data_IF_463952085268
#
_entry.id   IF_463952085268
#
_cell.length_a   1.000
_cell.length_b   1.000
_cell.length_c   1.000
_cell.angle_alpha   90.00
_cell.angle_beta   90.00
_cell.angle_gamma   90.00
#
_symmetry.space_group_name_H-M   'P 1'
#
loop_
_entity.id
_entity.type
_entity.pdbx_description
1 polymer ?
#
# COMPACT_ATOMS: atom_id res chain seq x y z
N UNK A 1 5.00 16.93 -21.60
CA UNK A 1 5.01 16.83 -20.18
C UNK A 1 4.97 15.25 -19.91
N UNK A 2 6.27 15.20 -19.10
CA UNK A 2 6.69 13.83 -19.15
C UNK A 2 5.94 13.19 -18.04
N UNK A 3 5.55 11.66 -18.80
CA UNK A 3 4.94 10.81 -17.35
C UNK A 3 5.77 9.34 -17.06
N UNK A 4 6.21 8.97 -16.20
CA UNK A 4 7.53 8.30 -15.84
C UNK A 4 6.93 7.27 -14.98
N UNK A 5 7.14 5.92 -15.62
CA UNK A 5 7.14 4.82 -14.78
C UNK A 5 7.64 4.99 -13.84
N UNK A 6 7.04 3.96 -12.57
CA UNK A 6 7.88 3.78 -11.25
C UNK A 6 8.51 2.74 -11.13
N UNK A 7 9.37 2.22 -10.64
CA UNK A 7 9.85 1.00 -10.87
C UNK A 7 10.58 1.10 -9.42
N UNK A 8 9.51 0.40 -9.11
CA UNK A 8 9.85 0.40 -7.16
C UNK A 8 11.46 -0.34 -6.77
N UNK A 9 11.46 -1.52 -7.68
CA UNK A 9 12.56 -1.87 -7.60
C UNK A 9 14.20 -1.27 -7.72
N UNK A 10 13.31 0.06 -8.52
CA UNK A 10 15.12 1.01 -8.60
C UNK A 10 15.16 2.03 -7.49
N UNK A 11 14.62 1.68 -6.41
CA UNK A 11 14.53 2.47 -5.13
C UNK A 11 15.76 2.53 -4.97
N UNK A 12 16.79 3.72 -4.13
CA UNK A 12 17.75 3.39 -3.30
C UNK A 12 17.81 2.67 -2.12
N UNK A 13 18.89 1.81 -1.96
CA UNK A 13 18.43 0.42 -0.71
C UNK A 13 18.67 1.13 0.89
N UNK A 14 19.27 2.51 0.80
CA UNK A 14 18.89 2.91 2.18
C UNK A 14 18.30 4.10 2.05
N UNK A 15 17.18 4.20 1.26
CA UNK A 15 16.43 4.94 1.31
C UNK A 15 14.46 4.63 2.20
N UNK A 16 14.91 5.67 3.32
CA UNK A 16 13.89 5.23 4.41
C UNK A 16 12.62 6.01 3.91
N UNK A 17 12.65 7.03 3.59
CA UNK A 17 11.57 8.03 3.43
C UNK A 17 10.94 8.14 1.80
N UNK A 18 10.24 7.93 1.31
CA UNK A 18 9.63 8.41 0.09
C UNK A 18 8.50 8.91 -0.01
N UNK A 19 8.38 10.05 -1.10
CA UNK A 19 7.39 11.04 -1.23
C UNK A 19 7.43 11.29 -2.57
N UNK A 20 6.42 10.92 -3.11
CA UNK A 20 6.27 11.12 -4.79
C UNK A 20 4.31 11.23 -5.03
N UNK A 21 3.65 11.74 -4.18
CA UNK A 21 2.45 12.01 -4.42
C UNK A 21 2.08 13.12 -5.40
N UNK A 22 1.25 12.77 -5.69
CA UNK A 22 0.31 14.31 -6.61
C UNK A 22 1.45 14.25 -7.52
N UNK A 23 1.52 13.46 -8.82
CA UNK A 23 2.42 13.23 -9.53
C UNK A 23 1.35 12.49 -11.01
N UNK A 24 2.21 11.98 -12.24
CA UNK A 24 1.90 11.23 -13.08
C UNK A 24 2.31 10.15 -12.96
N UNK A 25 2.86 9.52 -12.20
CA UNK A 25 3.60 8.11 -12.42
C UNK A 25 2.90 7.15 -12.69
N UNK A 26 3.17 6.17 -13.72
CA UNK A 26 2.30 5.00 -13.99
C UNK A 26 2.88 3.85 -13.76
N UNK A 27 1.93 2.80 -14.35
CA UNK A 27 2.99 1.14 -13.84
C UNK A 27 2.63 0.43 -12.75
N UNK A 28 3.19 -0.52 -12.05
CA UNK A 28 2.91 -1.51 -11.71
C UNK A 28 3.17 -1.04 -9.66
N UNK A 29 2.73 -1.54 -8.75
CA UNK A 29 3.82 -1.33 -7.44
C UNK A 29 4.20 -2.04 -7.01
N UNK A 30 5.22 -3.05 -7.32
CA UNK A 30 6.17 -3.81 -6.73
C UNK A 30 6.28 -3.76 -5.44
N UNK A 31 5.15 -4.03 -4.07
CA UNK A 31 5.99 -4.06 -3.12
C UNK A 31 6.66 -5.01 -2.41
N UNK A 32 6.90 -6.04 -2.93
CA UNK A 32 7.68 -7.17 -2.73
C UNK A 32 9.26 -6.95 -2.73
N UNK A 33 9.39 -5.52 -3.48
CA UNK A 33 11.04 -5.22 -4.08
C UNK A 33 11.11 -4.05 -3.32
N UNK A 34 10.41 -3.63 -2.47
CA UNK A 34 10.82 -1.99 -1.81
C UNK A 34 11.83 -2.58 -0.71
N UNK A 35 12.76 -1.34 -0.51
CA UNK A 35 13.98 -1.94 0.34
C UNK A 35 13.16 -1.81 1.97
N UNK A 36 14.70 -2.89 2.17
CA UNK A 36 14.16 -3.04 3.66
C UNK A 36 14.48 -2.24 4.62
N UNK A 37 15.32 -0.71 4.91
CA UNK A 37 14.93 0.18 5.59
C UNK A 37 14.07 1.30 5.51
N UNK A 38 12.96 0.73 4.32
CA UNK A 38 11.55 1.92 3.71
C UNK A 38 10.61 1.86 5.46
N UNK A 39 10.48 3.31 5.71
CA UNK A 39 9.58 3.38 6.94
C UNK A 39 8.24 4.45 6.20
N UNK A 40 8.80 5.04 5.20
CA UNK A 40 7.36 5.61 4.99
C UNK A 40 7.30 6.13 3.48
N UNK A 41 5.97 5.28 2.46
CA UNK A 41 5.97 5.47 1.53
C UNK A 41 4.44 6.03 0.51
N UNK A 42 4.87 7.15 0.57
CA UNK A 42 3.56 7.82 -0.37
C UNK A 42 3.46 7.62 -1.65
N UNK A 43 2.77 7.11 -2.17
CA UNK A 43 2.36 7.08 -3.98
C UNK A 43 1.12 7.36 -4.07
N UNK A 44 0.90 7.81 -3.44
CA UNK A 44 -1.17 8.67 -3.27
C UNK A 44 -1.05 9.29 -4.67
N UNK A 45 -2.26 9.84 -5.03
CA UNK A 45 -2.62 10.82 -6.01
C UNK A 45 -1.78 10.84 -7.73
N UNK A 46 -1.70 9.26 -8.40
CA UNK A 46 -0.69 9.32 -9.05
C UNK A 46 -1.64 8.06 -10.31
N UNK A 47 -0.88 7.50 -10.84
CA UNK A 47 -2.11 6.88 -12.09
C UNK A 47 -1.49 5.42 -12.05
N UNK A 48 -0.63 4.64 -11.13
CA UNK A 48 -0.68 3.68 -10.69
C UNK A 48 -1.26 2.68 -10.69
N UNK A 49 -0.88 1.43 -11.47
CA UNK A 49 -2.09 0.54 -11.80
C UNK A 49 -1.82 -0.96 -10.51
N UNK A 50 -2.34 -1.71 -10.21
CA UNK A 50 -2.32 -3.13 -9.78
C UNK A 50 -1.02 -4.26 -10.55
N UNK A 51 -0.91 -5.06 -9.80
CA UNK A 51 -1.44 -5.63 -8.74
C UNK A 51 -1.03 -4.95 -7.33
N UNK A 52 -1.35 -4.82 -5.84
CA UNK A 52 -0.98 -4.70 -4.81
C UNK A 52 -1.05 -5.67 -3.86
N UNK A 53 -0.08 -6.27 -3.35
CA UNK A 53 0.22 -7.25 -2.15
C UNK A 53 0.95 -7.23 -1.22
N UNK A 54 -0.15 -6.99 0.02
CA UNK A 54 0.81 -6.76 1.22
C UNK A 54 1.11 -8.16 2.01
N UNK A 55 1.51 -9.31 1.39
CA UNK A 55 2.22 -10.69 1.80
C UNK A 55 3.36 -10.30 2.44
N UNK A 56 4.26 -9.32 2.07
CA UNK A 56 6.04 -9.27 2.04
C UNK A 56 5.97 -7.64 1.72
N UNK A 57 5.93 -7.32 3.22
CA UNK A 57 6.01 -5.72 3.65
C UNK A 57 7.66 -5.84 4.17
N UNK A 58 8.44 -4.46 4.22
CA UNK A 58 9.41 -4.11 5.08
C UNK A 58 9.25 -4.24 6.44
N UNK A 59 9.95 -4.83 7.31
CA UNK A 59 10.35 -4.94 8.78
C UNK A 59 10.12 -3.66 9.57
N UNK A 60 10.76 -2.51 8.62
CA UNK A 60 10.87 -1.14 9.24
C UNK A 60 9.28 -0.07 8.53
N UNK A 61 8.43 -0.74 7.47
CA UNK A 61 7.49 -0.14 7.12
C UNK A 61 6.56 0.72 8.24
N UNK A 62 5.83 1.58 8.25
CA UNK A 62 5.58 2.54 9.61
C UNK A 62 4.27 2.77 8.47
N UNK A 63 4.13 3.20 7.30
CA UNK A 63 2.89 4.02 6.54
C UNK A 63 3.23 3.67 4.77
N UNK A 64 1.86 3.10 4.70
CA UNK A 64 1.82 3.02 2.85
C UNK A 64 0.66 3.95 2.56
N UNK A 65 0.95 4.69 2.03
CA UNK A 65 -0.37 5.65 1.21
C UNK A 65 -0.26 5.26 -0.55
N UNK A 66 -1.40 4.86 -1.05
CA UNK A 66 -1.80 4.07 -2.10
C UNK A 66 -3.11 4.89 -2.84
N UNK A 67 -3.63 5.67 -1.45
CA UNK A 67 -4.57 6.36 -1.92
C UNK A 67 -4.77 7.31 -3.69
N UNK A 68 -5.98 7.28 -4.33
CA UNK A 68 -6.47 7.96 -5.41
C UNK A 68 -5.30 7.56 -6.36
N UNK A 69 -5.23 6.55 -6.72
CA UNK A 69 -4.39 5.36 -7.90
C UNK A 69 -5.46 5.19 -8.74
N UNK A 70 -4.85 4.66 -10.01
CA UNK A 70 -6.08 3.60 -10.72
C UNK A 70 -5.72 2.02 -10.81
N UNK A 71 -5.98 1.46 -9.16
CA UNK A 71 -5.76 0.25 -8.54
C UNK A 71 -7.29 -0.32 -8.80
N UNK A 72 -7.53 -1.02 -10.05
CA UNK A 72 -8.80 -1.75 -9.76
C UNK A 72 -9.11 -3.59 -9.69
N UNK A 73 -8.00 -3.84 -9.11
CA UNK A 73 -8.03 -4.88 -8.12
C UNK A 73 -9.05 -4.93 -7.04
N UNK A 74 -9.76 -5.77 -7.11
CA UNK A 74 -10.85 -5.49 -5.72
C UNK A 74 -10.47 -6.60 -4.49
N UNK A 75 -9.85 -7.58 -4.53
CA UNK A 75 -9.40 -8.77 -3.54
C UNK A 75 -7.50 -7.90 -3.16
N UNK A 76 -7.63 -7.54 -1.90
CA UNK A 76 -5.97 -7.31 -1.59
C UNK A 76 -5.32 -8.14 -0.67
N UNK A 77 -3.98 -8.95 -1.01
CA UNK A 77 -4.07 -10.31 -0.04
C UNK A 77 -3.02 -9.07 0.96
N UNK A 78 -3.11 -9.68 2.44
CA UNK A 78 -2.02 -9.16 3.44
C UNK A 78 -1.61 -10.24 3.91
N UNK A 79 -0.24 -10.41 4.11
CA UNK A 79 0.47 -11.59 5.35
C UNK A 79 0.94 -10.99 6.68
N UNK A 80 1.84 -11.46 7.41
CA UNK A 80 1.99 -11.18 8.48
C UNK A 80 2.64 -9.46 8.46
N UNK A 81 2.18 -8.77 8.94
CA UNK A 81 2.02 -7.41 9.11
C UNK A 81 3.00 -6.92 9.76
N UNK A 82 4.21 -5.94 9.41
CA UNK A 82 5.17 -5.30 10.30
C UNK A 82 5.12 -4.96 11.42
N UNK A 83 5.83 -4.99 12.85
CA UNK A 83 5.72 -4.85 13.94
C UNK A 83 4.58 -3.11 14.11
N UNK A 84 5.28 -2.30 13.21
CA UNK A 84 5.62 -0.72 13.31
C UNK A 84 4.92 -0.30 12.88
N UNK A 85 4.25 -0.91 11.64
CA UNK A 85 3.11 -0.52 10.37
C UNK A 85 1.58 0.30 11.13
N UNK A 86 1.50 1.39 11.24
CA UNK A 86 0.55 2.26 11.61
C UNK A 86 -0.64 1.96 10.69
N UNK A 87 -0.23 2.06 9.20
CA UNK A 87 -1.78 2.22 8.66
C UNK A 87 -1.06 1.56 7.35
N UNK A 88 -1.71 1.38 6.12
CA UNK A 88 -2.16 1.50 4.43
C UNK A 88 -3.35 2.21 4.88
N UNK A 89 -3.45 3.38 3.51
CA UNK A 89 -4.42 3.82 2.82
C UNK A 89 -4.84 3.51 1.56
N UNK A 90 -5.71 3.17 1.20
CA UNK A 90 -6.71 3.17 0.00
C UNK A 90 -6.87 3.76 -0.75
N UNK A 91 -7.89 4.55 0.11
CA UNK A 91 -9.12 5.12 -0.65
C UNK A 91 -8.94 6.64 0.09
N UNK A 92 -9.99 7.68 -0.67
CA UNK A 92 -9.92 9.44 -0.29
C UNK A 92 -11.49 9.43 -0.71
N UNK A 93 -12.01 10.21 -0.69
CA UNK A 93 -13.98 10.04 -0.54
C UNK A 93 -14.08 10.45 -1.93
N UNK A 94 -13.49 10.98 -2.99
CA UNK A 94 -13.36 10.76 -4.47
C UNK A 94 -11.89 10.31 -4.91
N UNK A 95 -11.70 8.79 -4.49
CA UNK A 95 -10.80 8.29 -4.49
C UNK A 95 -11.09 6.92 -6.28
N UNK A 96 -9.58 7.01 -7.22
CA UNK A 96 -9.89 6.47 -8.29
C UNK A 96 -9.64 4.99 -7.82
N UNK A 97 -9.03 3.96 -7.30
CA UNK A 97 -8.88 2.35 -6.65
C UNK A 97 -10.61 2.23 -6.59
N UNK A 98 -10.59 1.03 -7.22
CA UNK A 98 -11.50 0.28 -6.42
C UNK A 98 -11.52 -1.09 -5.56
N UNK A 99 -10.11 -1.03 -4.70
CA UNK A 99 -10.00 -1.94 -3.60
C UNK A 99 -11.88 -2.28 -2.92
N UNK A 100 -12.27 -3.34 -2.59
CA UNK A 100 -13.52 -3.86 -2.18
C UNK A 100 -13.00 -4.67 -0.57
N UNK A 101 -11.71 -5.45 -0.76
CA UNK A 101 -11.95 -6.47 0.11
C UNK A 101 -10.73 -6.53 0.54
N UNK A 102 -9.88 -6.97 1.77
CA UNK A 102 -8.72 -7.56 2.36
C UNK A 102 -8.79 -9.18 3.10
N UNK A 103 -7.70 -9.82 2.52
CA UNK A 103 -7.66 -10.98 3.10
C UNK A 103 -6.56 -11.58 3.12
N UNK A 104 -6.46 -11.64 4.24
CA UNK A 104 -5.30 -12.01 4.94
C UNK A 104 -5.03 -13.57 5.80
N UNK A 105 -3.77 -13.51 6.31
CA UNK A 105 -3.66 -14.82 7.66
C UNK A 105 -3.13 -13.95 8.87
N UNK A 106 -3.19 -13.04 8.75
CA UNK A 106 -2.42 -12.11 10.36
C UNK A 106 -3.12 -12.36 11.90
N UNK A 107 -2.15 -12.72 12.37
CA UNK A 107 -2.75 -13.11 14.14
C UNK A 107 -2.97 -11.81 14.61
N UNK A 108 -2.91 -10.73 13.59
CA UNK A 108 -3.56 -9.82 14.48
C UNK A 108 -5.39 -9.74 15.27
N UNK A 109 -5.26 -8.59 16.10
CA UNK A 109 -6.61 -8.77 16.29
C UNK A 109 -7.67 -7.72 15.45
N UNK A 110 -9.26 -8.10 15.26
CA UNK A 110 -9.79 -7.07 14.30
C UNK A 110 -9.94 -5.63 14.26
N UNK A 111 -9.73 -5.29 15.89
CA UNK A 111 -9.19 -3.80 16.28
C UNK A 111 -8.39 -2.95 15.53
N UNK A 112 -6.93 -3.73 15.58
CA UNK A 112 -5.71 -3.38 15.34
C UNK A 112 -6.04 -3.23 13.78
N UNK A 113 -6.71 -4.55 13.14
CA UNK A 113 -6.31 -4.40 11.79
C UNK A 113 -7.38 -2.91 11.27
N UNK A 114 -8.60 -2.69 12.04
CA UNK A 114 -9.09 -1.85 11.80
C UNK A 114 -8.17 -0.05 11.95
N UNK A 115 -7.18 -0.23 12.79
CA UNK A 115 -6.39 1.01 13.02
C UNK A 115 -4.94 0.74 11.55
N UNK A 116 -4.68 -0.43 11.16
CA UNK A 116 -3.85 -0.39 9.96
C UNK A 116 -4.83 -0.39 9.05
N UNK A 117 -5.74 -0.24 8.75
CA UNK A 117 -6.43 0.09 7.29
C UNK A 117 -7.84 0.73 7.57
N UNK A 118 -7.41 1.93 7.78
CA UNK A 118 -8.01 3.16 8.55
C UNK A 118 -9.48 3.54 7.83
N UNK A 119 -9.33 3.21 5.97
CA UNK A 119 -10.53 3.59 4.84
C UNK A 119 -10.74 2.15 4.53
N UNK A 120 -10.58 1.08 5.44
CA UNK A 120 -11.07 -0.19 4.90
C UNK A 120 -12.73 -0.26 5.96
N UNK A 121 -13.53 -0.72 5.79
CA UNK A 121 -14.76 -0.96 6.57
C UNK A 121 -14.34 -2.21 7.30
N UNK A 122 -14.46 -2.11 8.54
CA UNK A 122 -13.94 -3.99 9.46
C UNK A 122 -14.63 -5.10 8.65
N UNK A 123 -15.61 -4.70 8.15
CA UNK A 123 -16.78 -6.06 7.30
C UNK A 123 -16.34 -6.69 5.94
N UNK A 124 -15.06 -5.61 6.01
CA UNK A 124 -14.83 -5.90 4.11
C UNK A 124 -13.08 -6.50 4.02
N UNK A 125 -12.67 -6.89 5.66
CA UNK A 125 -11.54 -7.45 6.55
C UNK A 125 -11.31 -8.35 6.46
N UNK A 126 -10.81 -9.84 6.15
CA UNK A 126 -11.11 -11.16 6.54
C UNK A 126 -9.74 -11.89 7.03
N UNK A 127 -9.48 -12.22 7.79
CA UNK A 127 -8.83 -13.26 8.65
C UNK A 127 -9.29 -14.72 7.78
N UNK A 128 -8.60 -15.26 7.26
CA UNK A 128 -8.68 -16.81 7.10
C UNK A 128 -7.41 -17.69 7.59
#
# INVERSE_FOLDING_TARGET
MDVHELHTRALPRALEYCNVSTNRLFGTVGLRTLPEHLVHLNLSMNRLVGPVDLTELPRKLRSLDLWDNRIRQSVVFFGHLPPNLKYVKFHFVAGNNRITKLRGTSTENVERLGEIFPDMPRKHIHIE
#
